data_IF_429423036718
#
_entry.id   IF_429423036718
#
_cell.length_a   1.000
_cell.length_b   1.000
_cell.length_c   1.000
_cell.angle_alpha   90.00
_cell.angle_beta   90.00
_cell.angle_gamma   90.00
#
_symmetry.space_group_name_H-M   'P 1'
#
loop_
_entity.id
_entity.type
_entity.pdbx_description
1 polymer ?
#
# COMPACT_ATOMS: atom_id res chain seq x y z
N UNK A 1 10.78 4.06 11.58
CA UNK A 1 9.12 3.06 12.26
C UNK A 1 9.03 1.95 12.89
N UNK A 2 8.79 1.70 14.36
CA UNK A 2 8.73 0.85 14.66
C UNK A 2 7.22 -0.19 13.71
N UNK A 3 7.99 -1.86 14.00
CA UNK A 3 6.97 -3.05 13.73
C UNK A 3 5.74 -2.64 14.63
N UNK A 4 5.87 -2.49 15.65
CA UNK A 4 4.10 -2.08 16.69
C UNK A 4 3.56 -1.22 15.26
N UNK A 5 4.21 -0.07 14.81
CA UNK A 5 3.10 1.15 14.47
C UNK A 5 2.91 0.26 12.94
N UNK A 6 3.23 -0.36 12.51
CA UNK A 6 2.84 -1.17 11.35
C UNK A 6 1.62 -2.03 11.70
N UNK A 7 2.33 -2.86 12.68
CA UNK A 7 0.98 -3.84 13.38
C UNK A 7 -0.03 -3.32 13.48
N UNK A 8 -0.48 -1.78 14.29
CA UNK A 8 -1.67 -1.16 14.33
C UNK A 8 -2.41 -0.39 13.76
N UNK A 9 -1.69 0.02 12.64
CA UNK A 9 -2.17 0.66 10.98
C UNK A 9 -2.71 -0.39 10.65
N UNK A 10 -2.35 -1.89 10.32
CA UNK A 10 -2.70 -2.63 9.91
C UNK A 10 -3.99 -2.93 10.10
N UNK A 11 -4.02 -3.15 11.49
CA UNK A 11 -5.53 -3.58 12.81
C UNK A 11 -6.42 -2.73 12.49
N UNK A 12 -6.21 -1.34 12.19
CA UNK A 12 -6.82 -0.08 12.04
C UNK A 12 -7.09 0.23 14.08
N UNK A 13 -5.92 0.43 14.45
CA UNK A 13 -5.86 0.83 15.85
C UNK A 13 -5.20 2.20 15.72
N UNK A 14 -5.70 3.16 16.51
CA UNK A 14 -5.22 4.20 16.95
C UNK A 14 -3.78 4.28 17.86
N UNK A 15 -2.59 4.91 17.02
CA UNK A 15 -1.65 4.33 17.98
C UNK A 15 -0.92 5.81 17.90
N UNK A 16 0.03 6.29 18.66
CA UNK A 16 1.14 7.39 18.73
C UNK A 16 2.44 6.85 19.63
N UNK A 17 3.03 7.16 18.83
CA UNK A 17 4.60 6.64 19.45
C UNK A 17 5.73 7.85 19.87
N UNK A 18 6.40 8.22 19.95
CA UNK A 18 7.71 8.94 20.90
C UNK A 18 6.78 9.83 21.40
N UNK A 19 6.13 9.63 22.61
CA UNK A 19 4.95 10.22 23.76
C UNK A 19 6.40 10.83 24.79
N UNK A 20 7.81 10.22 25.12
CA UNK A 20 8.74 10.60 25.73
C UNK A 20 8.16 9.56 26.90
N UNK A 21 9.69 9.88 27.85
CA UNK A 21 9.51 8.98 29.33
C UNK A 21 8.68 8.93 30.67
N UNK A 22 7.98 10.35 30.54
CA UNK A 22 7.21 11.16 31.32
C UNK A 22 5.32 9.87 31.16
N UNK A 23 5.45 9.39 30.32
CA UNK A 23 4.14 8.32 30.18
C UNK A 23 4.46 7.06 30.87
N UNK A 24 5.82 6.64 31.65
CA UNK A 24 5.85 5.65 31.96
C UNK A 24 5.87 6.09 33.76
N UNK A 25 5.33 6.93 33.99
CA UNK A 25 5.41 7.08 35.35
C UNK A 25 3.22 7.46 35.35
N UNK A 26 2.42 6.95 34.34
CA UNK A 26 1.47 6.97 34.64
C UNK A 26 0.99 5.93 35.07
N UNK A 27 0.01 6.01 36.57
CA UNK A 27 -0.58 5.11 37.07
C UNK A 27 -1.54 4.20 35.74
N UNK A 28 -1.30 2.56 36.44
CA UNK A 28 -2.53 1.82 35.63
C UNK A 28 -3.81 2.52 36.46
N UNK A 29 -5.03 1.88 35.16
CA UNK A 29 -5.93 2.04 35.11
C UNK A 29 -6.35 4.01 34.84
N UNK A 30 -5.41 4.86 34.84
CA UNK A 30 -5.63 6.03 34.28
C UNK A 30 -6.46 6.31 32.84
N UNK A 31 -7.49 6.44 33.08
CA UNK A 31 -8.19 7.59 31.74
C UNK A 31 -7.65 8.05 30.80
N UNK A 32 -7.43 8.05 29.44
CA UNK A 32 -6.87 8.59 28.71
C UNK A 32 -7.85 8.88 27.59
N UNK A 33 -7.73 9.56 26.57
CA UNK A 33 -7.72 9.88 24.89
C UNK A 33 -6.76 9.74 24.58
N UNK A 34 -6.45 8.85 23.28
CA UNK A 34 -5.77 8.70 22.12
C UNK A 34 -6.23 9.47 20.88
N UNK A 35 -5.46 10.19 20.46
CA UNK A 35 -5.72 10.86 19.24
C UNK A 35 -4.42 10.45 18.37
N UNK A 36 -4.40 9.38 17.84
CA UNK A 36 -3.90 8.76 16.44
C UNK A 36 -3.84 9.83 15.35
N UNK A 37 -4.60 10.40 15.34
CA UNK A 37 -4.60 11.07 13.48
C UNK A 37 -3.86 12.50 14.10
N UNK A 38 -4.09 12.98 15.20
CA UNK A 38 -3.22 14.46 15.23
C UNK A 38 -1.56 14.08 16.31
N UNK A 39 -1.57 12.73 16.73
CA UNK A 39 -0.32 12.01 17.39
C UNK A 39 -0.43 12.61 19.02
N UNK A 40 -1.42 12.79 19.25
CA UNK A 40 -1.73 12.80 21.17
C UNK A 40 -2.45 12.70 22.29
N UNK A 41 -2.09 12.26 23.06
CA UNK A 41 -2.50 11.28 24.12
C UNK A 41 -2.74 12.88 25.10
N UNK A 42 -4.12 12.56 25.55
CA UNK A 42 -4.71 13.24 26.79
C UNK A 42 -4.64 12.25 28.08
N UNK A 43 -4.45 12.46 29.20
CA UNK A 43 -4.12 12.25 30.75
C UNK A 43 -4.98 12.61 31.37
N UNK A 44 -6.22 12.16 32.09
CA UNK A 44 -6.61 12.19 32.77
C UNK A 44 -7.39 12.95 32.63
N UNK A 45 -8.58 13.24 31.40
CA UNK A 45 -9.87 13.75 30.50
C UNK A 45 -10.91 13.63 31.30
N UNK A 46 -10.99 15.23 31.24
CA UNK A 46 -12.85 15.71 31.62
C UNK A 46 -13.71 15.25 31.56
N UNK A 47 -14.97 15.34 32.10
CA UNK A 47 -16.42 14.34 31.53
C UNK A 47 -16.67 14.90 29.93
N UNK A 48 -16.30 16.16 30.25
CA UNK A 48 -17.14 16.87 28.20
C UNK A 48 -15.71 16.55 27.83
N UNK A 49 -14.66 16.62 27.74
CA UNK A 49 -12.86 16.05 26.92
C UNK A 49 -14.15 14.76 26.62
N UNK A 50 -14.07 13.86 27.38
CA UNK A 50 -14.61 11.96 26.81
C UNK A 50 -16.00 12.25 25.59
N UNK A 51 -16.85 13.60 26.53
CA UNK A 51 -18.00 13.41 25.46
C UNK A 51 -17.91 14.19 24.87
N UNK A 52 -16.63 15.04 24.25
CA UNK A 52 -16.21 15.50 23.19
C UNK A 52 -15.78 14.25 21.91
N UNK A 53 -14.92 13.35 22.59
CA UNK A 53 -14.27 12.37 21.76
C UNK A 53 -14.98 11.31 21.29
N UNK A 54 -16.12 10.86 21.86
CA UNK A 54 -17.30 9.88 21.86
C UNK A 54 -17.78 10.97 20.90
N UNK A 55 -18.39 11.79 20.58
CA UNK A 55 -19.08 12.46 19.61
C UNK A 55 -18.34 12.37 18.19
N UNK A 56 -16.67 12.91 18.83
CA UNK A 56 -15.80 12.75 17.01
C UNK A 56 -15.78 11.29 16.54
N UNK A 57 -15.82 10.32 17.40
CA UNK A 57 -15.88 8.79 17.21
C UNK A 57 -16.66 8.87 16.35
N UNK A 58 -18.17 8.86 17.20
CA UNK A 58 -19.31 8.65 16.12
C UNK A 58 -19.48 9.43 15.05
N UNK A 59 -18.94 10.75 14.91
CA UNK A 59 -19.00 11.43 13.41
C UNK A 59 -18.19 10.77 12.49
N UNK A 60 -16.62 10.31 12.86
CA UNK A 60 -15.68 9.42 12.14
C UNK A 60 -16.71 8.11 11.36
N UNK A 61 -17.07 7.43 12.33
CA UNK A 61 -17.96 6.33 12.21
C UNK A 61 -18.77 6.34 10.88
N UNK A 62 -19.85 7.43 11.13
CA UNK A 62 -20.80 7.54 10.53
C UNK A 62 -20.39 8.23 8.80
N UNK A 63 -19.26 9.06 8.65
CA UNK A 63 -18.50 9.34 7.65
C UNK A 63 -18.02 8.40 6.90
N UNK A 64 -17.13 7.57 8.15
CA UNK A 64 -16.51 6.32 6.70
C UNK A 64 -17.64 5.32 6.50
N UNK A 65 -18.88 4.93 7.05
CA UNK A 65 -20.28 4.67 6.57
C UNK A 65 -20.65 5.24 5.08
N UNK A 66 -20.75 6.48 5.64
CA UNK A 66 -21.24 7.27 4.35
C UNK A 66 -20.15 7.50 2.95
N UNK A 67 -19.18 7.23 3.20
CA UNK A 67 -17.74 6.86 2.53
C UNK A 67 -17.88 5.51 1.95
N UNK A 68 -18.33 4.59 2.48
CA UNK A 68 -18.24 3.10 2.03
C UNK A 68 -19.28 2.71 0.99
N UNK A 69 -20.90 3.90 1.60
CA UNK A 69 -21.75 3.87 0.63
C UNK A 69 -21.27 4.65 -0.84
N UNK A 70 -20.25 5.36 -1.05
CA UNK A 70 -20.14 6.34 -2.18
C UNK A 70 -18.96 5.58 -3.20
N UNK A 71 -18.51 4.61 -2.62
CA UNK A 71 -17.14 3.99 -2.80
C UNK A 71 -17.27 3.23 -4.49
N UNK A 72 -18.80 2.65 -4.67
CA UNK A 72 -19.12 2.35 -5.99
C UNK A 72 -19.47 3.33 -6.90
N UNK A 73 -19.66 4.23 -6.61
CA UNK A 73 -19.89 5.91 -7.87
C UNK A 73 -18.92 6.16 -8.23
N UNK A 74 -19.31 6.72 -9.29
CA UNK A 74 -18.15 6.91 -10.54
C UNK A 74 -17.35 8.36 -10.14
N UNK A 75 -15.92 8.16 -9.81
CA UNK A 75 -15.15 9.57 -9.10
C UNK A 75 -15.99 10.59 -10.98
N UNK A 76 -16.35 11.91 -10.18
CA UNK A 76 -16.91 12.91 -11.05
C UNK A 76 -16.19 14.37 -10.79
N UNK A 77 -15.32 14.84 -10.95
CA UNK A 77 -14.99 16.15 -10.65
C UNK A 77 -16.45 17.32 -10.54
N UNK A 78 -15.96 18.40 -10.41
CA UNK A 78 -16.83 19.37 -10.47
C UNK A 78 -17.60 20.19 -11.51
N UNK A 79 -16.55 19.95 -12.52
CA UNK A 79 -16.99 20.54 -13.81
C UNK A 79 -17.51 19.24 -14.79
N UNK A 80 -18.33 18.18 -13.95
CA UNK A 80 -18.79 16.83 -14.64
C UNK A 80 -17.37 16.09 -15.28
N UNK A 81 -16.27 15.72 -15.57
CA UNK A 81 -15.36 15.15 -15.62
C UNK A 81 -15.15 14.01 -14.91
N UNK A 82 -15.97 12.27 -15.63
CA UNK A 82 -15.36 11.27 -14.96
C UNK A 82 -14.22 11.04 -14.94
N UNK A 83 -13.43 10.94 -13.65
CA UNK A 83 -12.09 10.40 -13.87
C UNK A 83 -11.77 8.75 -13.20
N UNK A 84 -11.30 7.85 -14.14
CA UNK A 84 -11.12 6.23 -13.48
C UNK A 84 -10.20 5.99 -12.29
N UNK A 85 -10.71 5.61 -11.15
CA UNK A 85 -9.75 5.21 -9.96
C UNK A 85 -8.70 3.95 -10.23
N UNK A 86 -7.61 4.55 -10.76
CA UNK A 86 -6.75 2.49 -10.37
C UNK A 86 -5.97 2.18 -9.44
N UNK A 87 -6.23 1.13 -9.02
CA UNK A 87 -5.36 0.58 -7.56
C UNK A 87 -4.11 0.65 -7.94
N UNK A 88 -3.13 0.14 -7.09
CA UNK A 88 -1.85 0.23 -7.18
C UNK A 88 -1.88 -0.90 -6.00
N UNK A 89 -1.29 -2.28 -7.00
CA UNK A 89 -1.62 -3.48 -6.13
C UNK A 89 -0.50 -4.29 -6.58
N UNK A 90 0.19 -5.19 -5.92
CA UNK A 90 1.46 -6.08 -6.53
C UNK A 90 1.10 -7.64 -6.56
N UNK A 91 -0.18 -8.14 -5.82
CA UNK A 91 -0.16 -9.56 -6.11
C UNK A 91 -1.94 -9.39 -6.21
N UNK A 92 -1.89 -11.00 -6.76
CA UNK A 92 -3.76 -11.36 -7.26
C UNK A 92 -4.24 -11.06 -6.39
N UNK A 93 -3.99 -11.65 -5.32
CA UNK A 93 -5.07 -11.50 -3.98
C UNK A 93 -5.32 -9.89 -3.29
N UNK A 94 -4.77 -9.02 -4.06
CA UNK A 94 -4.81 -7.99 -3.19
C UNK A 94 -6.20 -7.28 -4.47
N UNK A 95 -6.17 -8.02 -5.34
CA UNK A 95 -7.64 -7.27 -6.57
C UNK A 95 -9.15 -7.44 -5.65
N UNK A 96 -9.45 -8.08 -5.19
CA UNK A 96 -10.62 -8.20 -4.45
C UNK A 96 -10.56 -6.95 -3.13
N UNK A 97 -9.71 -6.77 -2.25
CA UNK A 97 -9.76 -5.72 -1.56
C UNK A 97 -9.77 -4.35 -2.27
N UNK A 98 -9.05 -4.01 -3.25
CA UNK A 98 -9.08 -2.90 -4.25
C UNK A 98 -10.58 -2.95 -4.62
N UNK A 99 -10.88 -3.68 -5.40
CA UNK A 99 -12.31 -3.58 -5.73
C UNK A 99 -13.10 -3.08 -5.36
N UNK A 100 -13.22 -4.14 -3.63
CA UNK A 100 -14.33 -3.31 -2.76
C UNK A 100 -14.03 -2.30 -1.85
N UNK A 101 -13.11 -1.43 -2.19
CA UNK A 101 -12.96 -0.23 -1.97
C UNK A 101 -12.84 0.78 -3.09
N UNK A 102 -13.49 0.57 -4.38
CA UNK A 102 -13.85 1.06 -5.63
C UNK A 102 -13.09 1.23 -6.68
N UNK A 103 -12.00 0.61 -6.34
CA UNK A 103 -11.02 0.74 -7.70
C UNK A 103 -11.80 0.01 -8.98
N UNK A 104 -11.63 0.67 -10.49
CA UNK A 104 -12.35 0.33 -11.33
C UNK A 104 -11.38 -0.69 -12.57
N UNK A 105 -10.30 -0.60 -11.74
CA UNK A 105 -8.83 -1.35 -12.15
C UNK A 105 -7.91 -1.45 -11.54
N UNK A 106 -6.97 -1.77 -12.17
CA UNK A 106 -5.19 -1.87 -11.72
C UNK A 106 -4.78 -0.91 -12.66
N UNK A 107 -4.08 0.07 -12.09
CA UNK A 107 -3.45 1.62 -12.60
C UNK A 107 -2.00 1.18 -12.50
N UNK A 108 -1.31 0.74 -11.50
CA UNK A 108 -0.17 0.02 -11.34
C UNK A 108 -0.12 -1.12 -10.85
N UNK A 109 0.45 -1.91 -11.69
CA UNK A 109 0.78 -3.13 -10.85
C UNK A 109 2.55 -3.49 -10.93
N UNK A 110 3.35 -3.27 -9.63
CA UNK A 110 5.09 -3.32 -9.47
C UNK A 110 4.99 -5.00 -9.54
N UNK A 111 5.72 -5.36 -10.80
CA UNK A 111 6.80 -6.57 -10.79
C UNK A 111 7.90 -7.04 -10.01
N UNK A 112 7.83 -6.00 -9.48
CA UNK A 112 9.58 -6.02 -8.63
C UNK A 112 9.26 -7.05 -7.71
N UNK A 113 8.62 -7.17 -7.07
CA UNK A 113 7.87 -8.15 -6.19
C UNK A 113 8.18 -9.66 -6.30
N UNK A 114 7.47 -10.36 -7.68
CA UNK A 114 8.29 -11.69 -8.14
C UNK A 114 9.55 -11.75 -8.02
N UNK A 115 10.59 -10.37 -8.11
CA UNK A 115 11.92 -10.63 -8.31
C UNK A 115 12.11 -11.16 -6.62
N UNK A 116 11.82 -9.97 -5.61
CA UNK A 116 12.16 -9.84 -4.41
C UNK A 116 11.87 -10.70 -3.22
N UNK A 117 10.52 -11.14 -3.69
CA UNK A 117 9.89 -12.22 -2.60
C UNK A 117 10.54 -13.86 -2.63
N UNK A 118 10.97 -14.52 -3.74
CA UNK A 118 11.24 -15.34 -4.11
C UNK A 118 12.91 -15.92 -3.65
N UNK A 119 13.52 -14.61 -3.69
CA UNK A 119 15.01 -14.85 -3.58
C UNK A 119 15.46 -15.28 -4.76
N UNK A 120 15.04 -15.75 -5.99
CA UNK A 120 15.42 -15.97 -7.41
C UNK A 120 14.57 -15.50 -8.34
N UNK A 121 15.23 -15.33 -9.65
CA UNK A 121 14.92 -14.80 -11.05
C UNK A 121 13.13 -15.53 -11.39
N UNK A 122 12.47 -14.95 -11.19
CA UNK A 122 11.28 -15.99 -11.75
C UNK A 122 11.27 -16.07 -12.99
N UNK A 123 10.63 -17.55 -13.59
CA UNK A 123 10.83 -18.27 -14.86
C UNK A 123 9.38 -17.56 -15.72
N UNK A 124 9.59 -17.59 -16.85
CA UNK A 124 7.73 -17.56 -17.82
C UNK A 124 6.85 -17.75 -17.23
N UNK A 125 6.97 -18.64 -16.84
CA UNK A 125 5.82 -20.11 -16.23
C UNK A 125 5.50 -19.10 -14.67
N UNK A 126 5.92 -18.86 -14.34
CA UNK A 126 6.00 -18.13 -12.82
C UNK A 126 5.20 -17.27 -12.65
N UNK A 127 6.05 -16.19 -14.30
CA UNK A 127 5.45 -14.31 -14.39
C UNK A 127 4.28 -14.62 -15.01
N UNK A 128 3.83 -15.43 -15.61
CA UNK A 128 2.13 -15.87 -16.26
C UNK A 128 1.51 -16.14 -16.04
N UNK A 129 1.50 -17.68 -15.22
CA UNK A 129 0.76 -17.70 -13.80
C UNK A 129 0.29 -16.81 -13.01
N UNK A 130 0.72 -15.58 -12.42
CA UNK A 130 0.85 -14.63 -11.80
C UNK A 130 -0.37 -13.52 -12.37
N UNK A 131 0.72 -13.44 -13.78
CA UNK A 131 -0.09 -12.18 -14.65
C UNK A 131 -1.58 -12.59 -15.16
N UNK A 132 -1.91 -14.11 -15.20
CA UNK A 132 -3.49 -14.52 -15.94
C UNK A 132 -3.76 -14.64 -14.32
N UNK A 133 -3.77 -14.66 -12.71
CA UNK A 133 -4.07 -14.73 -12.17
C UNK A 133 -4.96 -13.40 -11.47
N UNK A 134 -3.88 -12.05 -12.33
CA UNK A 134 -4.47 -10.64 -12.03
C UNK A 134 -5.48 -10.60 -12.88
N UNK A 135 -5.25 -10.84 -14.47
CA UNK A 135 -6.66 -10.61 -15.50
C UNK A 135 -7.59 -11.47 -14.73
N UNK A 136 -7.46 -12.49 -14.21
CA UNK A 136 -8.90 -13.62 -13.73
C UNK A 136 -9.52 -12.87 -12.96
N UNK A 137 -8.76 -12.44 -11.96
CA UNK A 137 -9.65 -11.93 -10.66
C UNK A 137 -9.95 -10.73 -10.96
N UNK A 138 -9.51 -9.80 -11.85
CA UNK A 138 -10.47 -8.68 -12.51
C UNK A 138 -11.31 -8.78 -13.44
N UNK A 139 -11.55 -9.70 -13.88
CA UNK A 139 -12.82 -10.04 -14.31
C UNK A 139 -13.30 -9.02 -15.68
N UNK A 140 -12.22 -8.68 -16.28
CA UNK A 140 -12.36 -7.71 -17.19
C UNK A 140 -12.27 -5.99 -17.54
N UNK A 141 -11.24 -6.09 -16.21
CA UNK A 141 -11.23 -4.71 -15.59
C UNK A 141 -9.78 -4.39 -16.28
N UNK A 142 -9.17 -2.87 -16.61
CA UNK A 142 -7.90 -2.50 -16.76
C UNK A 142 -6.66 -3.24 -16.00
N UNK A 143 -5.48 -3.64 -16.61
CA UNK A 143 -4.72 -3.84 -15.66
C UNK A 143 -3.46 -2.83 -16.31
N UNK A 144 -2.68 -2.52 -15.69
CA UNK A 144 -1.00 -1.96 -16.32
C UNK A 144 -0.56 -2.56 -15.54
N UNK A 145 0.25 -3.14 -16.02
CA UNK A 145 1.69 -3.93 -15.69
C UNK A 145 3.27 -3.05 -16.06
N UNK A 146 3.84 -2.89 -14.96
CA UNK A 146 5.00 -2.46 -15.23
C UNK A 146 5.91 -3.23 -15.19
N UNK A 147 6.81 -3.24 -16.61
CA UNK A 147 7.81 -3.63 -16.56
C UNK A 147 8.91 -3.57 -15.31
N UNK A 148 9.79 -4.76 -15.01
CA UNK A 148 10.95 -4.51 -13.86
C UNK A 148 11.73 -2.96 -13.98
N UNK A 149 11.35 -2.79 -12.57
CA UNK A 149 12.23 -1.45 -11.92
C UNK A 149 12.79 -1.81 -10.90
N UNK A 150 13.72 -2.60 -11.37
CA UNK A 150 14.98 -3.04 -9.94
C UNK A 150 15.83 -2.17 -9.66
N UNK A 151 16.68 -1.78 -9.09
CA UNK A 151 17.89 -1.02 -8.70
C UNK A 151 17.68 0.28 -7.85
N UNK A 152 18.51 1.30 -7.29
CA UNK A 152 18.31 1.83 -6.66
C UNK A 152 18.01 1.56 -4.70
N UNK A 153 17.11 1.56 -4.18
CA UNK A 153 16.67 1.03 -3.29
C UNK A 153 16.50 -0.56 -2.67
N UNK A 154 15.91 -1.00 -4.12
CA UNK A 154 15.77 -2.29 -4.05
C UNK A 154 16.31 -3.53 -4.31
N UNK A 155 17.41 -3.91 -3.79
CA UNK A 155 18.23 -4.91 -3.85
C UNK A 155 17.43 -6.75 -4.38
N UNK A 156 17.84 -6.83 -5.13
CA UNK A 156 17.47 -8.38 -5.60
C UNK A 156 19.38 -9.19 -5.55
N UNK A 157 20.08 -9.75 -4.59
CA UNK A 157 20.85 -10.17 -4.70
C UNK A 157 21.50 -11.37 -5.54
N UNK A 158 20.39 -11.62 -5.71
CA UNK A 158 20.52 -12.68 -6.69
C UNK A 158 20.33 -12.37 -8.21
N UNK A 159 20.20 -11.02 -8.41
CA UNK A 159 20.71 -10.51 -10.03
C UNK A 159 21.97 -10.11 -9.87
N UNK A 160 22.76 -10.02 -8.73
CA UNK A 160 24.53 -9.36 -8.88
C UNK A 160 24.46 -7.86 -9.49
N UNK A 161 23.37 -7.35 -9.42
CA UNK A 161 24.00 -5.90 -10.07
C UNK A 161 25.00 -5.22 -9.33
N UNK A 162 25.67 -4.42 -10.05
CA UNK A 162 26.54 -3.63 -9.34
C UNK A 162 26.51 -2.34 -8.76
N UNK A 163 26.73 -2.10 -7.53
CA UNK A 163 26.60 -0.96 -7.18
C UNK A 163 27.21 0.03 -6.78
N UNK A 164 26.47 1.36 -7.22
CA UNK A 164 26.58 2.32 -8.01
C UNK A 164 26.30 3.41 -6.52
N UNK A 165 27.18 4.65 -7.02
CA UNK A 165 27.00 5.86 -6.44
C UNK A 165 25.82 6.43 -6.29
N UNK A 166 25.08 6.85 -6.93
CA UNK A 166 23.69 7.22 -7.62
C UNK A 166 22.79 6.11 -8.17
N UNK A 167 22.17 5.28 -7.61
CA UNK A 167 21.87 4.05 -8.10
C UNK A 167 20.27 4.44 -8.73
N UNK A 168 20.03 5.45 -8.50
CA UNK A 168 18.36 6.43 -9.05
C UNK A 168 18.64 6.67 -10.50
N UNK A 169 19.98 7.41 -10.46
CA UNK A 169 20.05 7.87 -11.90
C UNK A 169 20.97 7.04 -13.02
N UNK A 170 21.71 5.76 -12.04
CA UNK A 170 22.38 4.38 -12.75
C UNK A 170 21.35 3.33 -13.56
N UNK A 171 22.20 2.33 -13.61
CA UNK A 171 21.21 1.30 -14.26
C UNK A 171 20.26 0.34 -13.70
N UNK A 172 18.67 0.84 -13.99
CA UNK A 172 17.56 0.51 -13.55
C UNK A 172 16.34 0.46 -14.16
N UNK A 173 15.30 -0.12 -14.49
CA UNK A 173 14.00 -0.13 -15.38
C UNK A 173 14.53 -0.75 -16.69
N UNK A 174 14.43 0.47 -17.52
CA UNK A 174 14.52 0.26 -19.34
C UNK A 174 16.31 0.11 -19.21
N UNK A 175 17.27 0.83 -18.93
CA UNK A 175 18.38 0.58 -18.70
C UNK A 175 18.80 -0.86 -18.43
N UNK A 176 18.59 -1.05 -17.72
CA UNK A 176 18.56 -2.17 -16.86
C UNK A 176 18.48 -3.85 -17.47
N UNK A 177 16.87 -4.08 -18.05
CA UNK A 177 16.61 -4.85 -18.69
C UNK A 177 17.20 -4.86 -20.50
N UNK A 178 17.15 -3.99 -20.97
CA UNK A 178 18.15 -3.68 -21.93
C UNK A 178 19.51 -3.94 -21.64
N UNK A 179 20.72 -4.05 -20.88
CA UNK A 179 21.64 -4.64 -19.94
C UNK A 179 21.27 -6.30 -20.28
N UNK A 180 20.36 -6.53 -19.57
CA UNK A 180 19.66 -7.78 -18.97
C UNK A 180 18.93 -8.42 -20.01
N UNK A 181 18.60 -8.93 -21.31
CA UNK A 181 17.67 -9.51 -21.62
C UNK A 181 16.92 -10.80 -21.27
N UNK A 182 17.92 -11.59 -20.71
CA UNK A 182 17.37 -12.58 -19.76
C UNK A 182 16.14 -12.38 -19.22
N UNK A 183 16.50 -11.43 -18.40
CA UNK A 183 15.36 -10.40 -17.27
C UNK A 183 14.37 -10.44 -18.36
N UNK A 184 14.60 -9.58 -19.23
CA UNK A 184 13.42 -8.90 -20.21
C UNK A 184 11.92 -9.67 -21.05
N UNK A 185 13.24 -10.95 -21.66
CA UNK A 185 12.32 -11.63 -22.74
C UNK A 185 11.36 -12.65 -21.91
N UNK A 186 11.81 -12.76 -20.74
CA UNK A 186 10.79 -13.98 -20.60
C UNK A 186 9.87 -13.10 -19.87
N UNK A 187 10.47 -11.99 -18.94
CA UNK A 187 8.74 -11.48 -18.45
C UNK A 187 8.17 -10.57 -19.79
N UNK A 188 8.35 -10.65 -20.88
CA UNK A 188 7.85 -9.89 -22.56
C UNK A 188 6.90 -11.05 -23.12
N UNK A 189 6.98 -12.29 -22.56
CA UNK A 189 6.15 -13.43 -23.29
C UNK A 189 5.34 -14.15 -22.18
N UNK A 190 5.52 -13.57 -21.29
CA UNK A 190 4.43 -13.86 -19.85
C UNK A 190 3.45 -13.30 -19.65
N UNK A 191 3.79 -11.69 -20.31
CA UNK A 191 2.44 -10.80 -20.77
C UNK A 191 1.97 -10.35 -22.02
#
# INVERSE_FOLDING_TARGET
TSHTAILARTLGLPAVVALGTGLLDTKAGTTAILDGAAGRLYLDPTEADLASARAFIEADVRRAASEAEGRALAATTTDGQTIEIGANINKPADVAGALDQGAEGVGLMRTEFLFLDGGHTPSEEEQFATYSAMVENLGGRPLIVRTLDIGGDKQAPHLKLPREENPFLGVRGTRLTLRRPDLMRPQLRAL
#
